data_IF_706059312685
#
_entry.id   IF_706059312685
#
_cell.length_a   1.000
_cell.length_b   1.000
_cell.length_c   1.000
_cell.angle_alpha   90.00
_cell.angle_beta   90.00
_cell.angle_gamma   90.00
#
_symmetry.space_group_name_H-M   'P 1'
#
loop_
_entity.id
_entity.type
_entity.pdbx_description
1 polymer ?
#
# COMPACT_ATOMS: atom_id res chain seq x y z
N UNK A 1 6.54 -12.73 10.36
CA UNK A 1 4.48 -12.05 9.93
C UNK A 1 4.79 -11.78 8.51
N UNK A 2 3.66 -11.93 8.08
CA UNK A 2 3.19 -11.24 6.58
C UNK A 2 2.15 -10.71 7.11
N UNK A 3 1.86 -9.06 5.58
CA UNK A 3 1.25 -8.17 6.44
C UNK A 3 0.62 -7.87 4.64
N UNK A 4 -0.32 -8.63 4.25
CA UNK A 4 -0.73 -7.71 3.12
C UNK A 4 -1.98 -6.82 2.61
N UNK A 5 -2.05 -5.45 2.12
CA UNK A 5 -3.16 -5.23 1.72
C UNK A 5 -3.61 -5.34 0.18
N UNK A 6 -4.33 -5.85 -0.33
CA UNK A 6 -4.57 -5.94 -1.49
C UNK A 6 -5.87 -5.71 -1.99
N UNK A 7 -6.54 -6.08 -3.29
CA UNK A 7 -7.84 -5.85 -3.73
C UNK A 7 -8.36 -7.52 -3.82
N UNK A 8 -9.13 -7.57 -2.68
CA UNK A 8 -9.79 -9.03 -2.96
C UNK A 8 -10.96 -9.21 -3.37
N UNK A 9 -11.84 -9.82 -4.65
CA UNK A 9 -12.77 -9.88 -5.41
C UNK A 9 -13.03 -10.85 -6.30
N UNK A 10 -14.03 -11.76 -6.28
CA UNK A 10 -14.22 -13.12 -6.92
C UNK A 10 -13.56 -12.58 -8.77
N UNK A 11 -12.84 -13.81 -8.95
CA UNK A 11 -11.97 -13.56 -10.52
C UNK A 11 -10.91 -12.79 -10.53
N UNK A 12 -10.52 -11.71 -9.53
CA UNK A 12 -8.92 -10.97 -9.06
C UNK A 12 -8.10 -12.15 -8.85
N UNK A 13 -7.04 -12.06 -9.43
CA UNK A 13 -5.72 -12.60 -9.35
C UNK A 13 -5.26 -12.18 -7.71
N UNK A 14 -4.31 -13.00 -6.95
CA UNK A 14 -4.28 -14.82 -7.29
C UNK A 14 -5.45 -15.50 -7.03
N UNK A 15 -6.44 -14.72 -6.36
CA UNK A 15 -7.75 -15.53 -5.39
C UNK A 15 -7.70 -15.63 -3.90
N UNK A 16 -6.47 -15.62 -3.90
CA UNK A 16 -6.39 -15.66 -2.14
C UNK A 16 -5.93 -14.38 -1.09
N UNK A 17 -5.79 -15.04 0.02
CA UNK A 17 -5.41 -13.32 0.60
C UNK A 17 -6.83 -12.88 1.82
N UNK A 18 -8.23 -14.07 1.91
CA UNK A 18 -9.12 -13.70 2.57
C UNK A 18 -8.35 -13.19 4.18
N UNK A 19 -9.59 -12.57 4.75
CA UNK A 19 -9.13 -12.19 5.89
C UNK A 19 -8.97 -13.32 7.02
N UNK A 20 -9.80 -14.01 6.83
CA UNK A 20 -9.66 -15.52 7.34
C UNK A 20 -8.15 -16.03 7.31
N UNK A 21 -7.39 -16.06 6.16
CA UNK A 21 -6.57 -17.03 5.79
C UNK A 21 -5.20 -16.55 6.72
N UNK A 22 -4.93 -16.61 8.07
CA UNK A 22 -4.27 -16.32 8.91
C UNK A 22 -2.88 -17.26 8.83
N UNK A 23 -2.77 -18.56 7.82
CA UNK A 23 -1.22 -18.60 7.68
C UNK A 23 -2.04 -20.25 9.06
N UNK A 24 -1.22 -21.59 8.98
CA UNK A 24 -1.14 -22.83 9.25
C UNK A 24 -0.29 -23.10 10.55
N UNK A 25 -0.57 -24.02 11.13
CA UNK A 25 0.73 -24.59 12.33
C UNK A 25 1.52 -23.80 13.22
N UNK A 26 2.64 -23.70 13.19
CA UNK A 26 3.13 -22.92 14.29
C UNK A 26 2.97 -21.46 13.58
N UNK A 27 3.04 -21.11 11.67
CA UNK A 27 2.34 -19.28 11.48
C UNK A 27 0.97 -19.02 11.30
N UNK A 28 0.01 -19.96 12.31
CA UNK A 28 -1.29 -19.85 12.18
C UNK A 28 -1.07 -18.04 13.58
N UNK A 29 -1.55 -17.45 12.44
CA UNK A 29 -2.06 -15.74 12.62
C UNK A 29 -0.65 -14.85 12.86
N UNK A 30 0.25 -15.41 12.15
CA UNK A 30 1.88 -14.74 11.85
C UNK A 30 1.49 -14.40 10.37
N UNK A 31 0.25 -14.64 9.63
CA UNK A 31 0.18 -14.28 8.27
C UNK A 31 -1.26 -12.88 8.53
N UNK A 32 -1.19 -11.87 8.10
CA UNK A 32 -2.06 -11.04 8.47
C UNK A 32 -2.36 -10.12 6.47
N UNK A 33 -3.97 -10.82 6.51
CA UNK A 33 -4.48 -10.64 5.28
C UNK A 33 -5.37 -9.55 5.26
N UNK A 34 -5.83 -8.47 4.52
CA UNK A 34 -6.26 -7.14 4.36
C UNK A 34 -7.29 -6.99 3.35
N UNK A 35 -8.29 -7.70 2.50
CA UNK A 35 -8.75 -7.49 1.41
C UNK A 35 -9.70 -6.44 1.32
N UNK A 36 -9.43 -5.59 0.39
CA UNK A 36 -10.05 -4.10 -0.09
C UNK A 36 -10.98 -4.48 -1.32
N UNK A 37 -11.74 -3.67 -1.39
CA UNK A 37 -12.39 -3.20 -2.89
C UNK A 37 -11.99 -2.06 -3.58
N UNK A 38 -12.66 -2.32 -4.74
CA UNK A 38 -11.98 -0.73 -5.84
C UNK A 38 -12.11 0.23 -5.46
N UNK A 39 -11.65 1.35 -6.12
CA UNK A 39 -11.36 2.92 -5.79
C UNK A 39 -11.22 3.19 -4.69
N UNK A 40 -10.09 2.50 -3.77
CA UNK A 40 -9.62 3.05 -2.27
C UNK A 40 -9.12 4.01 -2.29
N UNK A 41 -9.46 5.23 -1.85
CA UNK A 41 -8.73 6.41 -1.60
C UNK A 41 -7.38 6.28 -0.49
N UNK A 42 -6.71 7.22 -0.84
CA UNK A 42 -5.41 7.65 0.45
C UNK A 42 -5.81 7.38 1.29
N UNK A 43 -6.91 8.38 1.66
CA UNK A 43 -7.24 8.44 3.39
C UNK A 43 -7.70 7.44 3.84
N UNK A 44 -8.24 6.45 3.40
CA UNK A 44 -9.20 5.42 3.68
C UNK A 44 -7.57 4.39 3.80
N UNK A 45 -6.91 4.20 2.44
CA UNK A 45 -5.81 3.43 2.71
C UNK A 45 -4.68 3.18 3.73
N UNK A 46 -4.24 4.77 3.92
CA UNK A 46 -3.69 4.64 4.86
C UNK A 46 -4.04 5.17 6.45
N UNK A 47 -5.78 5.01 6.68
CA UNK A 47 -6.26 4.37 7.57
C UNK A 47 -6.02 3.51 8.49
N UNK A 48 -6.28 2.23 7.21
CA UNK A 48 -6.70 0.89 7.72
C UNK A 48 -5.39 0.36 7.80
N UNK A 49 -4.13 1.39 7.00
CA UNK A 49 -2.89 0.70 6.80
C UNK A 49 -1.98 0.42 8.30
N UNK A 50 -2.10 2.25 8.61
CA UNK A 50 -1.69 2.45 10.21
C UNK A 50 -2.67 1.70 10.80
N UNK A 51 -3.93 1.25 10.90
CA UNK A 51 -4.17 0.74 12.13
C UNK A 51 -3.58 -0.69 12.25
N UNK A 52 -3.63 -1.39 11.14
CA UNK A 52 -3.26 -2.52 10.96
C UNK A 52 -1.86 -2.84 11.35
N UNK A 53 -0.86 -1.86 11.06
CA UNK A 53 0.65 -2.20 11.44
C UNK A 53 0.57 -1.20 12.72
N UNK A 54 0.20 -1.00 13.52
CA UNK A 54 0.14 -0.45 15.05
C UNK A 54 -0.24 -1.83 15.60
N UNK A 55 -1.07 -2.69 15.36
CA UNK A 55 -1.11 -3.81 15.97
C UNK A 55 -0.26 -4.71 16.25
N UNK A 56 -0.21 -4.90 14.67
CA UNK A 56 1.32 -5.88 13.94
C UNK A 56 2.58 -5.40 14.88
N UNK A 57 2.99 -4.43 14.92
CA UNK A 57 4.01 -3.73 15.18
C UNK A 57 3.94 -3.97 16.91
N UNK A 58 2.94 -4.14 17.71
CA UNK A 58 2.74 -4.04 19.24
C UNK A 58 2.64 -5.37 19.59
N UNK A 59 2.14 -6.76 18.68
CA UNK A 59 1.71 -7.80 18.77
C UNK A 59 3.76 -8.72 18.29
N UNK A 60 3.86 -9.07 16.77
CA UNK A 60 4.88 -9.54 16.97
C UNK A 60 6.31 -8.72 17.09
N UNK A 61 6.41 -7.69 17.51
CA UNK A 61 7.70 -6.61 17.57
C UNK A 61 8.76 -7.35 16.77
N UNK A 62 8.73 -6.61 15.30
CA UNK A 62 9.82 -7.11 14.38
C UNK A 62 11.22 -6.53 14.81
N UNK A 63 12.20 -7.13 14.22
CA UNK A 63 13.54 -6.71 14.50
C UNK A 63 14.03 -5.45 13.23
N UNK A 64 13.21 -6.33 12.02
CA UNK A 64 13.79 -5.84 10.83
C UNK A 64 12.04 -5.77 9.70
N UNK A 65 12.48 -4.92 8.58
CA UNK A 65 10.94 -4.68 7.52
C UNK A 65 11.23 -5.30 6.26
N UNK A 66 10.84 -5.74 5.68
CA UNK A 66 10.71 -5.78 4.55
C UNK A 66 9.80 -5.00 3.60
N UNK A 67 9.92 -3.73 2.93
CA UNK A 67 8.49 -3.40 2.47
C UNK A 67 8.16 -3.36 0.61
N UNK A 68 7.58 -3.94 0.59
CA UNK A 68 6.75 -4.08 -0.98
C UNK A 68 6.33 -3.09 -1.37
N UNK A 69 6.69 -2.04 -2.40
CA UNK A 69 5.57 -0.95 -2.41
C UNK A 69 5.01 -1.27 -3.99
N UNK A 70 4.59 -2.10 -4.38
CA UNK A 70 4.18 -2.03 -5.57
C UNK A 70 3.36 -0.71 -6.10
N UNK A 71 3.31 -0.37 -7.14
CA UNK A 71 2.81 1.18 -7.91
C UNK A 71 1.63 0.47 -8.66
N UNK A 72 1.28 -0.53 -8.55
CA UNK A 72 -0.18 -1.07 -9.47
C UNK A 72 -1.11 -0.48 -8.27
N UNK A 73 -1.41 0.15 -7.22
CA UNK A 73 -2.27 0.77 -6.71
C UNK A 73 -2.58 2.22 -7.01
N UNK A 74 -1.89 2.87 -7.80
CA UNK A 74 -1.77 4.11 -8.51
C UNK A 74 -2.96 4.52 -9.14
N UNK A 75 -3.79 5.79 -9.13
CA UNK A 75 -5.03 6.04 -9.89
C UNK A 75 -3.54 5.73 -11.71
N UNK A 76 -4.64 5.41 -12.76
CA UNK A 76 -4.22 5.34 -13.74
C UNK A 76 -3.45 4.03 -14.00
N UNK A 77 -3.18 3.27 -13.31
CA UNK A 77 -2.34 1.86 -13.71
C UNK A 77 -3.76 1.07 -14.31
N UNK A 78 -3.40 0.52 -15.29
CA UNK A 78 -3.96 -0.58 -16.07
C UNK A 78 -4.68 -1.80 -15.45
N UNK A 79 -4.42 -2.13 -14.38
CA UNK A 79 -5.23 -3.01 -13.09
C UNK A 79 -6.54 -2.05 -12.80
N UNK A 80 -6.54 -0.83 -12.53
CA UNK A 80 -7.76 -0.26 -12.54
C UNK A 80 -8.31 -0.71 -11.30
N UNK A 81 -7.56 -0.67 -10.42
CA UNK A 81 -8.59 -1.39 -9.42
C UNK A 81 -7.99 0.06 -8.07
N UNK A 82 -7.29 0.21 -7.62
CA UNK A 82 -7.11 1.50 -6.19
C UNK A 82 -7.38 2.91 -6.81
N UNK A 83 -7.58 3.79 -6.21
CA UNK A 83 -7.17 5.10 -6.90
C UNK A 83 -6.61 6.08 -5.92
N UNK A 84 -5.26 5.18 -5.54
CA UNK A 84 -4.35 5.74 -4.75
C UNK A 84 -3.24 6.65 -5.33
N UNK A 85 -2.60 8.23 -4.83
CA UNK A 85 -1.51 8.52 -4.85
C UNK A 85 -0.14 8.25 -4.33
N UNK A 86 1.37 8.47 -4.67
CA UNK A 86 2.25 8.74 -4.42
C UNK A 86 2.25 8.73 -2.82
N UNK A 87 1.52 9.91 -2.81
CA UNK A 87 1.25 10.86 -1.56
C UNK A 87 0.59 9.86 -0.21
N UNK A 88 -0.19 8.92 -0.75
CA UNK A 88 -0.52 7.60 -0.15
C UNK A 88 0.07 6.64 0.26
N UNK A 89 0.43 6.00 -0.54
CA UNK A 89 1.72 5.60 -0.12
C UNK A 89 3.10 5.84 0.38
N UNK A 90 3.24 7.16 0.53
CA UNK A 90 4.09 7.60 1.50
C UNK A 90 3.94 8.11 2.93
N UNK A 91 2.59 8.04 3.10
CA UNK A 91 2.38 8.04 4.43
C UNK A 91 2.20 6.66 4.97
N UNK A 92 1.65 5.70 4.21
CA UNK A 92 2.26 4.14 4.99
C UNK A 92 3.65 4.01 4.95
N UNK A 93 4.18 4.16 4.32
CA UNK A 93 6.02 4.07 4.11
C UNK A 93 6.54 5.07 5.67
N UNK A 94 6.25 6.35 5.74
CA UNK A 94 6.84 7.38 6.57
C UNK A 94 6.24 6.33 8.38
N UNK A 95 5.06 5.99 8.10
CA UNK A 95 4.65 5.50 9.30
C UNK A 95 5.85 3.81 9.65
N UNK A 96 6.00 3.54 8.40
CA UNK A 96 7.29 2.11 8.63
C UNK A 96 8.70 2.75 9.22
N UNK A 97 8.82 3.91 8.54
CA UNK A 97 10.44 4.33 8.98
C UNK A 97 10.09 4.75 10.16
N UNK A 98 9.01 5.30 10.75
CA UNK A 98 9.63 5.99 12.02
C UNK A 98 9.59 5.01 13.09
N UNK A 99 9.12 3.63 13.01
CA UNK A 99 9.73 2.44 13.70
C UNK A 99 11.49 2.57 13.80
N UNK A 100 12.37 2.71 12.51
CA UNK A 100 13.63 3.14 12.87
C UNK A 100 14.36 2.00 13.12
N UNK A 101 13.47 0.98 12.66
CA UNK A 101 14.29 -0.78 12.03
C UNK A 101 14.97 -0.76 11.03
N UNK A 102 16.06 -1.97 10.43
CA UNK A 102 16.84 -1.97 9.45
C UNK A 102 15.36 -2.61 8.28
N UNK A 103 15.17 -1.23 7.05
CA UNK A 103 13.96 -1.83 6.43
C UNK A 103 14.46 -1.28 4.61
N UNK A 104 14.37 -2.86 4.55
CA UNK A 104 14.51 -3.64 2.51
C UNK A 104 13.23 -2.71 1.94
N UNK A 105 13.53 -1.77 1.05
CA UNK A 105 12.25 -1.39 0.50
C UNK A 105 12.43 -1.62 -0.72
N UNK A 106 11.42 -2.50 -1.66
CA UNK A 106 11.37 -3.00 -2.92
C UNK A 106 10.25 -2.57 -3.90
N UNK A 107 10.18 -2.13 -5.08
CA UNK A 107 9.41 -2.30 -6.07
C UNK A 107 8.34 -3.50 -6.01
N UNK A 108 7.60 -3.20 -7.55
CA UNK A 108 6.39 -4.73 -7.38
C UNK A 108 6.07 -4.19 -8.66
N UNK A 109 4.42 -4.95 -9.01
CA UNK A 109 3.62 -4.90 -10.07
C UNK A 109 3.48 -2.68 -9.97
N UNK A 110 2.86 -2.53 -11.41
CA UNK A 110 3.48 -1.07 -11.88
C UNK A 110 3.64 -0.69 -13.52
N UNK A 111 2.03 -1.11 -13.83
CA UNK A 111 1.69 -1.02 -15.18
C UNK A 111 1.49 0.20 -16.26
N UNK A 112 1.64 0.90 -15.18
CA UNK A 112 1.51 2.75 -15.59
C UNK A 112 3.28 2.96 -15.47
N UNK A 113 3.65 2.69 -16.44
CA UNK A 113 5.38 2.81 -16.58
C UNK A 113 5.96 4.45 -16.01
N UNK A 114 4.98 5.68 -16.28
CA UNK A 114 5.46 6.33 -16.19
C UNK A 114 5.12 7.21 -14.46
N UNK A 115 3.90 6.81 -14.37
CA UNK A 115 3.70 6.89 -12.85
C UNK A 115 4.00 5.80 -11.70
N UNK A 116 4.45 4.61 -12.38
CA UNK A 116 5.62 3.75 -11.37
C UNK A 116 6.78 4.62 -11.28
N UNK A 117 7.38 4.85 -11.96
CA UNK A 117 8.15 6.00 -12.01
C UNK A 117 8.42 7.23 -11.24
N UNK A 118 7.34 7.93 -11.53
CA UNK A 118 6.59 8.93 -10.90
C UNK A 118 6.24 8.41 -9.02
N UNK A 119 5.83 7.18 -9.14
CA UNK A 119 5.67 6.81 -7.82
C UNK A 119 7.22 6.69 -6.94
N UNK A 120 8.10 5.27 -7.67
CA UNK A 120 9.06 5.21 -6.41
C UNK A 120 10.47 6.32 -6.76
N UNK A 121 9.78 7.34 -7.68
CA UNK A 121 10.90 8.66 -7.40
C UNK A 121 10.35 9.51 -6.22
N UNK A 122 9.18 9.62 -5.92
CA UNK A 122 8.66 10.19 -4.84
C UNK A 122 9.29 9.47 -3.28
N UNK A 123 8.55 8.16 -3.49
CA UNK A 123 9.51 7.63 -2.29
C UNK A 123 10.71 7.65 -2.09
N UNK A 124 11.45 7.58 -2.97
CA UNK A 124 12.86 7.66 -2.81
C UNK A 124 13.25 9.06 -2.00
N UNK A 125 12.76 10.37 -2.80
CA UNK A 125 12.30 11.41 -1.98
C UNK A 125 12.20 11.44 -0.53
N UNK A 126 10.89 10.78 -0.02
CA UNK A 126 10.85 10.80 0.97
C UNK A 126 11.67 9.89 2.39
N UNK A 127 12.33 8.55 1.96
CA UNK A 127 12.80 8.02 2.58
C UNK A 127 14.63 8.85 2.63
N UNK A 128 14.80 9.77 1.94
CA UNK A 128 15.77 10.99 1.58
C UNK A 128 15.68 11.81 2.96
N UNK A 129 14.03 12.15 3.19
CA UNK A 129 13.73 13.41 3.68
C UNK A 129 13.75 14.51 2.51
N UNK A 130 13.42 14.51 1.42
CA UNK A 130 13.66 15.49 0.69
C UNK A 130 12.40 15.53 0.33
N UNK A 131 12.26 17.20 -0.44
CA UNK A 131 11.00 17.25 -0.77
C UNK A 131 11.37 17.59 -2.46
N UNK A 132 10.97 16.80 -3.14
CA UNK A 132 11.26 17.09 -5.06
C UNK A 132 10.25 18.33 -5.31
N UNK A 133 10.76 19.18 -6.18
CA UNK A 133 9.99 20.15 -7.51
C UNK A 133 8.60 19.00 -8.03
N UNK A 134 7.65 19.42 -8.11
CA UNK A 134 6.12 19.03 -9.19
C UNK A 134 6.84 19.09 -10.64
N UNK A 135 7.78 19.72 -11.22
CA UNK A 135 8.20 19.65 -12.73
C UNK A 135 9.06 18.52 -12.71
N UNK A 136 8.12 17.84 -13.78
CA UNK A 136 9.81 16.45 -13.99
C UNK A 136 10.86 17.58 -14.61
N UNK A 137 12.05 16.96 -14.38
CA UNK A 137 13.62 17.32 -14.85
C UNK A 137 13.80 16.77 -16.40
N UNK A 138 14.28 17.53 -17.43
CA UNK A 138 14.24 16.89 -18.41
C UNK A 138 15.03 15.56 -18.37
N UNK A 139 14.95 14.50 -19.45
CA UNK A 139 15.60 13.43 -19.08
C UNK A 139 14.99 12.26 -20.61
N UNK A 140 15.68 11.21 -20.58
CA UNK A 140 15.51 10.13 -21.81
C UNK A 140 14.11 10.28 -21.99
N UNK A 141 13.22 9.71 -20.76
CA UNK A 141 12.03 9.72 -21.18
C UNK A 141 10.94 10.97 -21.39
N UNK A 142 11.62 11.99 -20.89
CA UNK A 142 10.56 13.22 -20.42
C UNK A 142 9.22 13.14 -21.45
N UNK A 143 9.11 13.12 -22.35
CA UNK A 143 8.02 12.86 -23.27
C UNK A 143 6.43 11.71 -22.66
N UNK A 144 7.10 10.42 -22.01
CA UNK A 144 6.31 10.23 -21.36
C UNK A 144 5.82 10.34 -20.25
N UNK A 145 5.80 11.81 -19.85
CA UNK A 145 5.40 12.16 -18.68
C UNK A 145 4.71 13.41 -19.05
N UNK A 146 4.22 13.29 -20.18
CA UNK A 146 3.20 14.11 -20.91
C UNK A 146 1.21 13.86 -20.63
N UNK A 147 0.33 14.44 -20.74
CA UNK A 147 0.83 15.96 -20.78
C UNK A 147 1.53 17.29 -20.13
N UNK A 148 0.99 16.95 -19.18
CA UNK A 148 1.24 17.58 -17.78
C UNK A 148 2.41 17.42 -17.35
N UNK A 149 3.23 16.66 -17.47
CA UNK A 149 5.25 17.16 -16.97
C UNK A 149 5.35 17.44 -15.79
N UNK A 150 4.17 17.14 -14.47
CA UNK A 150 4.45 17.05 -13.12
C UNK A 150 4.49 15.96 -12.84
N UNK A 151 4.95 15.41 -11.81
CA UNK A 151 5.42 14.56 -10.34
C UNK A 151 4.03 14.05 -9.83
N UNK A 152 2.81 14.54 -9.28
CA UNK A 152 1.91 14.36 -8.80
C UNK A 152 1.41 13.71 -10.03
N UNK A 153 0.29 12.65 -9.03
CA UNK A 153 -0.64 12.06 -9.80
C UNK A 153 -2.46 12.41 -9.09
N UNK A 154 -2.77 12.36 -10.12
CA UNK A 154 -4.53 13.14 -9.71
C UNK A 154 -5.39 11.76 -9.68
N UNK A 155 -6.01 11.61 -8.37
CA UNK A 155 -6.63 10.27 -8.30
C UNK A 155 -7.88 10.38 -9.48
N UNK A 156 -8.44 9.74 -9.96
CA UNK A 156 -9.75 9.30 -10.72
C UNK A 156 -10.97 9.21 -9.93
N UNK A 157 -12.14 10.35 -11.00
CA UNK A 157 -13.37 10.14 -10.09
C UNK A 157 -13.90 8.78 -10.18
N UNK A 158 -13.40 7.78 -9.76
CA UNK A 158 -14.10 6.74 -9.23
C UNK A 158 -14.56 6.54 -7.85
N UNK A 159 -15.67 5.64 -7.42
CA UNK A 159 -16.17 5.53 -6.08
C UNK A 159 -15.18 4.49 -5.48
N UNK A 160 -14.51 4.93 -4.16
CA UNK A 160 -14.52 3.93 -2.89
C UNK A 160 -16.09 2.89 -3.00
N UNK A 161 -15.34 1.69 -3.17
CA UNK A 161 -16.37 0.91 -2.81
C UNK A 161 -16.29 0.11 -1.14
N UNK A 162 -15.43 0.67 -0.76
CA UNK A 162 -15.37 0.05 0.65
C UNK A 162 -16.08 0.54 1.60
N UNK A 163 -17.34 -0.41 1.84
CA UNK A 163 -18.07 0.28 2.85
C UNK A 163 -17.74 0.47 4.37
N UNK A 164 -17.59 1.33 5.14
CA UNK A 164 -17.45 1.53 6.38
C UNK A 164 -17.51 0.88 7.54
N UNK A 165 -18.55 -0.24 7.77
CA UNK A 165 -18.85 -0.82 8.94
C UNK A 165 -18.44 -2.41 8.41
N UNK A 166 -18.34 -2.91 7.52
CA UNK A 166 -17.53 -3.85 6.81
C UNK A 166 -15.53 -3.53 7.35
N UNK A 167 -15.13 -2.26 6.72
CA UNK A 167 -14.25 -1.95 7.46
C UNK A 167 -13.73 -2.29 9.01
N UNK A 168 -14.50 -1.91 9.49
CA UNK A 168 -14.84 -1.66 10.93
C UNK A 168 -14.60 -3.30 11.24
N UNK A 169 -15.49 -3.90 10.75
CA UNK A 169 -15.43 -5.36 10.87
C UNK A 169 -14.44 -6.33 10.89
N UNK A 170 -13.55 -5.90 9.47
CA UNK A 170 -12.10 -5.88 8.86
C UNK A 170 -10.79 -6.15 10.33
N UNK A 171 -11.34 -4.91 10.48
CA UNK A 171 -10.15 -4.60 11.40
C UNK A 171 -10.45 -5.00 12.86
N UNK A 172 -11.49 -4.94 13.10
CA UNK A 172 -12.05 -6.06 14.13
C UNK A 172 -11.69 -7.51 14.25
N UNK A 173 -11.68 -8.07 13.16
CA UNK A 173 -11.36 -9.55 13.14
C UNK A 173 -10.14 -9.57 13.13
N UNK A 174 -9.12 -8.77 12.56
CA UNK A 174 -7.27 -8.48 12.55
C UNK A 174 -6.71 -8.58 14.07
N UNK A 175 -7.42 -7.25 14.62
CA UNK A 175 -7.08 -7.08 15.57
C UNK A 175 -7.58 -8.55 16.49
N UNK A 176 -8.37 -9.20 16.84
CA UNK A 176 -9.23 -10.45 17.19
C UNK A 176 -7.80 -11.49 16.94
N UNK A 177 -7.32 -11.51 15.85
CA UNK A 177 -6.03 -12.43 15.47
C UNK A 177 -4.92 -12.38 16.23
N UNK A 178 -5.01 -11.13 15.86
CA UNK A 178 -3.02 -10.62 16.59
C UNK A 178 -2.92 -10.86 18.04
N UNK A 179 -4.03 -10.99 18.97
CA UNK A 179 -4.36 -11.68 19.95
C UNK A 179 -3.07 -12.47 20.36
N UNK A 180 -3.77 -13.70 19.34
CA UNK A 180 -2.98 -14.92 19.51
C UNK A 180 -1.51 -15.26 18.89
N UNK A 181 -0.73 -14.18 18.41
CA UNK A 181 0.54 -14.14 18.18
C UNK A 181 1.26 -13.76 19.66
N UNK A 182 2.61 -15.15 19.29
CA UNK A 182 3.14 -15.50 20.94
C UNK A 182 4.87 -14.86 20.64
#
# INVERSE_FOLDING_TARGET
MTVSLHKYSPGFFPGTGDVNDVGMGKGRYYTVNVPLQDGTPDTRYCQICQSVLKEVYASFHPEAVVCQLGADTIAGDPMCSFNMTPVGVAKCLRYILNWQLPTLVLGGGGYNHANTARCWTYLTAIILGKILPSEIPDHEYFIDYGPDYVLEITPSCRTDQNDSQRIEQLLSTIQGNLKNVI
#
